data_IF_324704395635
#
_entry.id   IF_324704395635
#
_cell.length_a   1.000
_cell.length_b   1.000
_cell.length_c   1.000
_cell.angle_alpha   90.00
_cell.angle_beta   90.00
_cell.angle_gamma   90.00
#
_symmetry.space_group_name_H-M   'P 1'
#
loop_
_entity.id
_entity.type
_entity.pdbx_description
1 polymer ?
#
# COMPACT_ATOMS: atom_id res chain seq x y z
N UNK A 1 7.36 2.24 -28.37
CA UNK A 1 7.15 3.92 -28.53
C UNK A 1 5.99 3.75 -29.44
N UNK A 2 5.38 5.36 -29.13
CA UNK A 2 4.19 5.15 -29.59
C UNK A 2 2.92 5.78 -29.23
N UNK A 3 2.78 7.11 -28.18
CA UNK A 3 2.77 8.46 -28.31
C UNK A 3 1.49 8.74 -28.93
N UNK A 4 0.41 8.91 -27.86
CA UNK A 4 -1.11 9.29 -28.53
C UNK A 4 -0.87 10.35 -28.78
N UNK A 5 -1.69 11.49 -29.48
CA UNK A 5 -1.49 12.44 -29.99
C UNK A 5 -3.18 12.99 -29.06
N UNK A 6 -3.06 14.22 -28.33
CA UNK A 6 -4.53 15.10 -28.28
C UNK A 6 -4.85 15.36 -29.09
N UNK A 7 -6.55 15.76 -29.26
CA UNK A 7 -6.83 16.48 -29.86
C UNK A 7 -7.98 17.82 -28.93
N UNK A 8 -7.77 18.46 -28.85
CA UNK A 8 -8.65 19.95 -28.67
C UNK A 8 -9.61 19.99 -29.22
N UNK A 9 -10.60 20.57 -28.05
CA UNK A 9 -12.11 20.87 -28.47
C UNK A 9 -12.01 22.40 -29.00
N UNK A 10 -12.69 22.64 -30.22
CA UNK A 10 -13.19 23.93 -30.97
C UNK A 10 -14.56 24.25 -31.07
N UNK A 11 -14.79 25.15 -30.34
CA UNK A 11 -16.22 26.29 -30.92
C UNK A 11 -16.33 26.01 -31.51
N UNK A 12 -18.29 26.24 -32.34
CA UNK A 12 -19.03 27.04 -32.99
C UNK A 12 -20.49 26.45 -33.04
N UNK A 13 -21.53 27.32 -32.52
CA UNK A 13 -22.45 28.27 -33.53
C UNK A 13 -23.75 28.14 -34.06
N UNK A 14 -24.58 27.55 -33.08
CA UNK A 14 -25.70 27.90 -33.97
C UNK A 14 -26.44 27.25 -34.92
N UNK A 15 -27.77 27.21 -34.68
CA UNK A 15 -29.06 27.46 -35.87
C UNK A 15 -30.06 26.28 -36.84
N UNK A 16 -31.05 26.17 -35.96
CA UNK A 16 -32.15 25.65 -36.72
C UNK A 16 -32.68 24.83 -37.38
N UNK A 17 -33.63 23.88 -37.07
CA UNK A 17 -34.72 23.85 -38.35
C UNK A 17 -34.85 22.04 -38.50
N UNK A 18 -36.25 21.86 -38.47
CA UNK A 18 -37.15 20.47 -38.39
C UNK A 18 -36.94 19.39 -39.77
N UNK A 19 -37.28 18.04 -39.26
CA UNK A 19 -37.16 17.40 -40.93
C UNK A 19 -38.38 16.93 -41.11
N UNK A 20 -38.36 17.11 -42.52
CA UNK A 20 -39.55 16.48 -43.79
C UNK A 20 -38.90 15.72 -43.83
N UNK A 21 -39.40 14.65 -44.71
CA UNK A 21 -39.13 13.16 -44.61
C UNK A 21 -38.81 12.79 -46.33
N UNK A 22 -38.14 11.70 -45.94
CA UNK A 22 -38.77 10.72 -47.71
C UNK A 22 -37.97 9.19 -47.39
N UNK A 23 -38.67 8.31 -48.28
CA UNK A 23 -38.82 7.20 -48.48
C UNK A 23 -37.52 6.48 -49.31
N UNK A 24 -36.76 5.52 -48.61
CA UNK A 24 -36.45 4.67 -49.52
C UNK A 24 -35.50 4.46 -50.36
N UNK A 25 -34.81 3.35 -50.61
CA UNK A 25 -35.04 2.35 -51.45
C UNK A 25 -33.89 1.05 -51.01
N UNK A 26 -34.94 -0.07 -50.61
CA UNK A 26 -34.45 -1.39 -50.37
C UNK A 26 -32.90 -2.29 -51.30
N UNK A 27 -31.95 -2.41 -51.03
CA UNK A 27 -30.90 -3.65 -51.55
C UNK A 27 -31.38 -4.74 -50.87
N UNK A 28 -31.16 -6.31 -52.06
CA UNK A 28 -31.02 -7.29 -51.66
C UNK A 28 -29.78 -7.86 -51.36
N UNK A 29 -29.93 -8.62 -50.32
CA UNK A 29 -28.34 -9.15 -49.94
C UNK A 29 -27.72 -10.36 -51.20
N UNK A 30 -26.11 -10.20 -51.29
CA UNK A 30 -25.76 -10.84 -52.00
C UNK A 30 -25.48 -12.00 -51.68
N UNK A 31 -25.45 -13.12 -51.47
CA UNK A 31 -25.04 -14.30 -51.39
C UNK A 31 -23.39 -14.71 -51.11
N UNK A 32 -22.48 -15.30 -50.66
CA UNK A 32 -21.09 -15.20 -50.73
C UNK A 32 -21.12 -17.10 -50.18
N UNK A 33 -19.96 -17.43 -50.97
CA UNK A 33 -19.60 -18.56 -51.62
C UNK A 33 -19.51 -20.13 -50.32
N UNK A 34 -19.97 -19.33 -48.90
CA UNK A 34 -19.90 -20.54 -47.46
C UNK A 34 -21.51 -20.05 -47.00
N UNK A 35 -22.11 -20.04 -47.26
CA UNK A 35 -23.87 -20.08 -46.66
C UNK A 35 -23.91 -19.62 -44.96
N UNK A 36 -22.58 -18.89 -44.96
CA UNK A 36 -23.22 -18.14 -43.31
C UNK A 36 -23.51 -16.73 -43.62
N UNK A 37 -24.81 -16.77 -43.52
CA UNK A 37 -25.60 -14.95 -43.26
C UNK A 37 -24.79 -14.59 -41.89
N UNK A 38 -23.89 -13.60 -42.15
CA UNK A 38 -23.74 -12.51 -40.67
C UNK A 38 -25.24 -11.12 -40.70
N UNK A 39 -26.02 -11.93 -39.69
CA UNK A 39 -26.81 -11.40 -39.00
C UNK A 39 -26.54 -10.65 -38.42
N UNK A 40 -26.70 -9.10 -38.15
CA UNK A 40 -26.01 -7.98 -36.90
C UNK A 40 -26.52 -8.49 -36.24
N UNK A 41 -26.97 -7.89 -34.68
CA UNK A 41 -27.66 -7.41 -33.48
C UNK A 41 -29.05 -7.27 -34.08
N UNK A 42 -29.82 -7.82 -33.64
CA UNK A 42 -31.57 -7.26 -34.01
C UNK A 42 -31.93 -6.53 -32.58
N UNK A 43 -32.20 -6.00 -33.34
CA UNK A 43 -32.94 -4.63 -32.40
C UNK A 43 -34.54 -5.25 -32.22
N UNK A 44 -34.41 -5.68 -30.83
CA UNK A 44 -35.70 -6.46 -30.61
C UNK A 44 -37.18 -5.34 -30.06
N UNK A 45 -37.62 -4.61 -31.29
CA UNK A 45 -38.88 -3.51 -30.80
C UNK A 45 -39.91 -4.63 -30.84
N UNK A 46 -40.35 -4.58 -29.54
CA UNK A 46 -41.21 -5.91 -28.81
C UNK A 46 -42.15 -4.95 -27.90
N UNK A 47 -43.14 -4.45 -28.13
CA UNK A 47 -44.44 -4.15 -27.07
C UNK A 47 -44.38 -4.82 -26.58
N UNK A 48 -44.68 -4.42 -24.86
CA UNK A 48 -44.57 -4.77 -23.68
C UNK A 48 -45.49 -6.06 -23.49
N UNK A 49 -46.77 -6.47 -24.25
CA UNK A 49 -47.37 -7.49 -23.82
C UNK A 49 -47.05 -8.56 -24.69
N UNK A 50 -46.62 -8.75 -26.01
CA UNK A 50 -45.70 -9.61 -26.16
C UNK A 50 -44.47 -10.21 -26.14
N UNK A 51 -43.42 -9.60 -25.55
CA UNK A 51 -42.37 -9.91 -25.02
C UNK A 51 -42.59 -10.89 -23.90
N UNK A 52 -43.56 -10.31 -22.92
CA UNK A 52 -44.02 -11.38 -21.86
C UNK A 52 -44.51 -12.97 -22.35
N UNK A 53 -45.35 -12.77 -22.97
CA UNK A 53 -46.10 -14.07 -23.57
C UNK A 53 -44.61 -15.21 -24.52
N UNK A 54 -44.19 -14.40 -25.02
CA UNK A 54 -42.68 -14.98 -25.57
C UNK A 54 -41.77 -15.44 -24.31
N UNK A 55 -41.90 -14.72 -23.44
CA UNK A 55 -40.63 -15.20 -22.18
C UNK A 55 -41.14 -15.87 -21.50
N UNK A 56 -43.14 -16.62 -21.45
CA UNK A 56 -43.37 -16.96 -20.33
C UNK A 56 -43.36 -18.42 -21.29
N UNK A 57 -43.71 -18.51 -22.84
CA UNK A 57 -43.10 -19.74 -23.27
C UNK A 57 -41.80 -20.08 -23.57
N UNK A 58 -41.10 -19.25 -23.38
CA UNK A 58 -39.50 -19.59 -23.06
C UNK A 58 -39.55 -20.47 -21.72
N UNK A 59 -39.79 -19.80 -20.92
CA UNK A 59 -39.69 -20.27 -19.31
C UNK A 59 -40.35 -21.70 -19.57
N UNK A 60 -41.62 -21.78 -20.13
CA UNK A 60 -42.35 -23.01 -19.94
C UNK A 60 -41.43 -24.17 -20.38
N UNK A 61 -40.91 -24.00 -21.88
CA UNK A 61 -39.92 -24.26 -22.33
C UNK A 61 -38.50 -24.96 -21.76
N UNK A 62 -37.98 -24.61 -21.13
CA UNK A 62 -36.92 -23.82 -19.92
C UNK A 62 -36.73 -25.35 -18.90
N UNK A 63 -38.54 -24.60 -18.28
CA UNK A 63 -38.28 -25.74 -17.23
C UNK A 63 -38.54 -27.44 -17.83
N UNK A 64 -39.42 -27.41 -18.78
CA UNK A 64 -39.76 -28.74 -19.53
C UNK A 64 -38.28 -29.26 -20.33
N UNK A 65 -37.53 -29.13 -20.30
CA UNK A 65 -35.77 -29.15 -20.56
C UNK A 65 -35.11 -29.45 -19.33
N UNK A 66 -35.36 -28.89 -18.00
CA UNK A 66 -35.22 -29.19 -17.12
C UNK A 66 -35.51 -30.15 -15.93
N UNK A 67 -37.05 -30.05 -16.53
CA UNK A 67 -37.69 -31.47 -16.20
C UNK A 67 -37.20 -32.72 -16.66
N UNK A 68 -37.12 -32.90 -18.12
CA UNK A 68 -36.09 -33.74 -18.73
C UNK A 68 -34.85 -34.51 -18.62
N UNK A 69 -34.24 -33.02 -18.30
CA UNK A 69 -32.49 -33.37 -18.03
C UNK A 69 -32.88 -34.05 -16.52
N UNK A 70 -33.34 -33.45 -15.18
CA UNK A 70 -33.60 -34.06 -14.29
C UNK A 70 -33.94 -35.57 -14.17
N UNK A 71 -34.97 -36.16 -15.08
CA UNK A 71 -35.38 -37.49 -15.42
C UNK A 71 -34.38 -38.47 -16.20
N UNK A 72 -33.88 -37.76 -17.12
CA UNK A 72 -32.35 -38.10 -17.58
C UNK A 72 -30.96 -38.69 -16.54
N UNK A 73 -31.00 -37.42 -15.81
CA UNK A 73 -29.92 -37.75 -14.41
C UNK A 73 -30.85 -38.58 -13.64
N UNK A 74 -31.61 -38.57 -13.15
CA UNK A 74 -32.11 -39.86 -12.58
C UNK A 74 -32.50 -40.96 -12.95
N UNK A 75 -32.69 -41.22 -13.89
CA UNK A 75 -32.77 -42.27 -14.74
C UNK A 75 -31.52 -42.90 -15.26
N UNK A 76 -30.55 -43.21 -14.68
CA UNK A 76 -28.60 -43.45 -15.27
C UNK A 76 -29.21 -45.09 -15.85
N UNK A 77 -29.70 -44.83 -16.96
CA UNK A 77 -30.54 -45.61 -17.76
C UNK A 77 -29.24 -45.92 -18.43
N UNK A 78 -28.11 -46.99 -18.16
CA UNK A 78 -27.58 -48.27 -18.21
C UNK A 78 -28.22 -48.77 -19.58
N UNK A 79 -27.73 -48.51 -20.57
CA UNK A 79 -28.05 -49.26 -21.90
C UNK A 79 -27.66 -50.84 -21.75
N UNK A 80 -28.40 -51.50 -21.15
CA UNK A 80 -28.38 -53.28 -20.62
C UNK A 80 -27.82 -53.29 -22.18
N UNK A 81 -26.22 -53.44 -22.73
CA UNK A 81 -26.07 -53.97 -24.06
C UNK A 81 -24.58 -54.62 -23.44
N UNK A 82 -24.62 -56.06 -23.25
CA UNK A 82 -23.52 -57.49 -22.77
C UNK A 82 -22.49 -56.70 -21.97
N UNK A 83 -22.39 -56.95 -20.90
CA UNK A 83 -21.33 -57.33 -19.67
C UNK A 83 -20.04 -57.59 -20.75
N UNK A 84 -19.15 -56.20 -20.73
CA UNK A 84 -17.75 -56.58 -21.13
C UNK A 84 -16.54 -56.72 -19.61
N UNK A 85 -16.61 -58.51 -19.65
CA UNK A 85 -16.21 -59.48 -18.71
C UNK A 85 -14.37 -59.05 -18.45
N UNK A 86 -14.13 -58.00 -18.34
CA UNK A 86 -12.32 -58.05 -17.93
C UNK A 86 -12.41 -57.23 -16.81
N UNK A 87 -11.77 -57.33 -15.94
CA UNK A 87 -11.36 -56.99 -14.52
C UNK A 87 -10.42 -55.58 -14.16
N UNK A 88 -11.15 -55.01 -15.60
CA UNK A 88 -9.69 -53.24 -15.45
C UNK A 88 -10.99 -52.52 -14.45
N UNK A 89 -12.28 -52.76 -14.49
CA UNK A 89 -13.36 -51.77 -13.88
C UNK A 89 -12.69 -51.28 -12.22
N UNK A 90 -12.01 -51.84 -11.85
CA UNK A 90 -11.53 -51.55 -10.45
C UNK A 90 -10.37 -50.43 -10.45
N UNK A 91 -9.43 -50.61 -11.53
CA UNK A 91 -8.38 -49.44 -11.80
C UNK A 91 -8.58 -48.71 -12.47
N UNK A 92 -9.46 -48.72 -13.19
CA UNK A 92 -10.45 -48.01 -14.06
C UNK A 92 -11.15 -46.59 -13.50
N UNK A 93 -12.17 -46.95 -12.43
CA UNK A 93 -12.84 -46.28 -11.21
C UNK A 93 -11.72 -45.87 -10.42
N UNK A 94 -10.04 -46.37 -10.21
CA UNK A 94 -9.95 -45.80 -9.63
C UNK A 94 -8.91 -44.32 -10.19
N UNK A 95 -8.28 -45.04 -11.28
CA UNK A 95 -8.41 -43.45 -12.91
C UNK A 95 -9.56 -42.03 -12.58
N UNK A 96 -10.65 -42.75 -12.73
CA UNK A 96 -11.39 -41.98 -13.00
C UNK A 96 -11.65 -41.30 -11.56
N UNK A 97 -11.85 -41.73 -10.45
CA UNK A 97 -11.76 -41.15 -9.25
C UNK A 97 -10.45 -39.49 -8.78
N UNK A 98 -9.23 -40.64 -9.32
CA UNK A 98 -8.17 -39.53 -9.67
C UNK A 98 -8.17 -38.42 -10.14
N UNK A 99 -8.96 -38.88 -11.28
CA UNK A 99 -9.39 -37.66 -12.41
C UNK A 99 -10.14 -36.42 -12.26
N UNK A 100 -11.54 -37.03 -11.16
CA UNK A 100 -12.76 -36.76 -10.31
C UNK A 100 -11.56 -35.80 -9.32
N UNK A 101 -10.84 -36.05 -8.44
CA UNK A 101 -10.23 -35.49 -7.99
C UNK A 101 -9.20 -34.36 -8.58
N UNK A 102 -8.33 -34.62 -9.50
CA UNK A 102 -8.10 -33.35 -10.17
C UNK A 102 -8.61 -32.48 -10.42
N UNK A 103 -9.82 -33.11 -10.94
CA UNK A 103 -10.85 -31.98 -11.39
C UNK A 103 -11.28 -31.15 -9.95
N UNK A 104 -11.67 -31.72 -9.02
CA UNK A 104 -11.97 -31.11 -7.99
C UNK A 104 -11.72 -30.60 -7.55
N UNK A 105 -9.98 -30.76 -7.78
CA UNK A 105 -8.99 -29.57 -6.80
C UNK A 105 -8.69 -28.36 -7.81
N UNK A 106 -8.80 -28.50 -9.37
CA UNK A 106 -8.70 -27.52 -10.14
C UNK A 106 -10.27 -26.76 -10.51
N UNK A 107 -11.04 -26.87 -10.01
CA UNK A 107 -12.18 -26.70 -9.35
C UNK A 107 -12.52 -25.55 -8.30
N UNK A 108 -11.87 -26.22 -7.52
CA UNK A 108 -11.60 -25.17 -5.84
C UNK A 108 -10.27 -24.05 -5.99
N UNK A 109 -9.34 -24.71 -6.99
CA UNK A 109 -8.60 -23.78 -6.88
C UNK A 109 -8.84 -22.75 -8.28
N UNK A 110 -9.88 -22.90 -8.97
CA UNK A 110 -10.23 -21.51 -9.81
C UNK A 110 -11.18 -21.20 -8.94
N UNK A 111 -12.40 -21.42 -8.12
CA UNK A 111 -13.29 -20.74 -7.16
C UNK A 111 -11.91 -19.99 -6.18
N UNK A 112 -11.31 -20.47 -5.76
CA UNK A 112 -10.28 -19.47 -5.15
C UNK A 112 -9.77 -18.35 -5.54
N UNK A 113 -9.84 -18.19 -7.08
CA UNK A 113 -9.70 -17.37 -7.80
C UNK A 113 -9.69 -16.42 -7.78
N UNK A 114 -11.49 -16.77 -8.15
CA UNK A 114 -12.62 -15.76 -8.74
C UNK A 114 -13.09 -15.45 -7.22
N UNK A 115 -12.80 -15.87 -5.76
CA UNK A 115 -12.97 -15.61 -4.81
C UNK A 115 -11.91 -14.01 -4.80
N UNK A 116 -10.95 -14.15 -4.85
CA UNK A 116 -9.93 -13.35 -4.81
C UNK A 116 -10.04 -12.46 -5.82
N UNK A 117 -10.33 -12.39 -7.04
CA UNK A 117 -10.79 -11.31 -7.59
C UNK A 117 -12.12 -10.72 -7.80
N UNK A 118 -12.88 -11.65 -7.29
CA UNK A 118 -14.31 -10.47 -6.42
C UNK A 118 -13.74 -9.51 -4.86
N UNK A 119 -12.80 -10.21 -4.30
CA UNK A 119 -12.38 -9.43 -3.16
C UNK A 119 -11.78 -8.22 -3.44
N UNK A 120 -10.79 -8.50 -4.70
CA UNK A 120 -10.13 -7.08 -5.23
C UNK A 120 -10.63 -6.21 -5.91
N UNK A 121 -11.81 -6.53 -6.67
CA UNK A 121 -13.12 -5.80 -7.31
C UNK A 121 -13.39 -4.80 -6.06
N UNK A 122 -13.92 -5.56 -4.67
CA UNK A 122 -14.46 -4.71 -3.95
C UNK A 122 -13.50 -3.93 -3.55
N UNK A 123 -12.25 -4.39 -3.30
CA UNK A 123 -11.28 -3.12 -2.74
C UNK A 123 -10.74 -2.03 -3.66
N UNK A 124 -10.90 -2.46 -4.60
CA UNK A 124 -10.95 -1.11 -6.15
C UNK A 124 -12.25 -0.30 -5.92
N UNK A 125 -13.59 -1.21 -5.78
CA UNK A 125 -14.74 -0.21 -5.84
C UNK A 125 -14.69 1.20 -4.29
N UNK A 126 -14.14 0.40 -3.15
CA UNK A 126 -13.79 1.13 -1.73
C UNK A 126 -13.01 2.01 -2.18
N UNK A 127 -11.53 1.61 -2.67
CA UNK A 127 -10.67 3.06 -2.80
C UNK A 127 -11.31 4.13 -3.81
N UNK A 128 -12.32 3.34 -4.91
CA UNK A 128 -13.03 4.61 -5.98
C UNK A 128 -13.68 5.17 -5.05
N UNK A 129 -14.63 4.82 -4.36
CA UNK A 129 -15.65 5.42 -3.01
C UNK A 129 -14.80 6.60 -2.06
N UNK A 130 -13.80 6.29 -1.61
CA UNK A 130 -12.96 6.95 -0.83
C UNK A 130 -12.07 7.87 -2.08
N UNK A 131 -11.65 7.74 -2.60
CA UNK A 131 -11.08 8.85 -3.29
C UNK A 131 -11.94 9.81 -3.80
N UNK A 132 -13.36 9.76 -4.34
CA UNK A 132 -14.22 10.68 -4.59
C UNK A 132 -14.85 11.09 -3.26
N UNK A 133 -14.79 10.96 -2.10
CA UNK A 133 -15.41 11.52 -0.70
C UNK A 133 -13.94 12.24 -0.61
N UNK A 134 -12.32 11.86 -0.74
CA UNK A 134 -11.52 12.75 -0.47
C UNK A 134 -11.29 13.88 -1.04
N UNK A 135 -11.75 13.88 -2.85
CA UNK A 135 -11.38 15.33 -3.99
C UNK A 135 -13.32 15.87 -3.23
N UNK A 136 -14.07 15.19 -3.23
CA UNK A 136 -15.43 15.88 -2.43
C UNK A 136 -14.97 16.89 -0.94
N UNK A 137 -14.27 16.17 0.05
CA UNK A 137 -14.16 17.33 0.75
C UNK A 137 -12.69 18.10 0.26
N UNK A 138 -11.53 18.19 -0.45
CA UNK A 138 -11.17 19.23 -1.01
C UNK A 138 -11.66 20.04 -1.97
N UNK A 139 -12.62 19.97 -2.57
CA UNK A 139 -13.70 20.79 -3.31
C UNK A 139 -14.56 21.80 -2.23
N UNK A 140 -14.90 21.08 -1.04
CA UNK A 140 -15.69 21.74 0.06
C UNK A 140 -14.46 22.61 0.43
N UNK A 141 -13.07 22.08 1.43
CA UNK A 141 -12.51 23.12 1.62
C UNK A 141 -12.01 24.41 0.49
N UNK A 142 -11.94 24.24 -0.59
CA UNK A 142 -11.73 25.11 -1.72
C UNK A 142 -12.99 25.90 -1.40
N UNK A 143 -13.75 25.84 -1.09
CA UNK A 143 -15.16 26.47 -1.44
C UNK A 143 -16.28 26.34 -2.71
N UNK A 144 -16.10 25.21 -3.35
CA UNK A 144 -16.81 24.98 -4.64
C UNK A 144 -17.84 24.64 -4.21
N UNK A 145 -19.04 25.01 -4.54
CA UNK A 145 -20.86 24.16 -4.75
C UNK A 145 -20.33 23.28 -4.48
N UNK A 146 -20.84 22.59 -3.82
CA UNK A 146 -21.36 21.30 -3.38
C UNK A 146 -22.66 20.75 -4.38
N UNK A 147 -22.55 20.07 -5.03
CA UNK A 147 -23.70 19.91 -5.54
C UNK A 147 -24.39 18.22 -5.33
N UNK A 148 -26.10 17.93 -4.90
CA UNK A 148 -26.81 17.22 -4.24
C UNK A 148 -26.44 16.11 -5.38
N UNK A 149 -26.21 16.09 -6.94
CA UNK A 149 -26.18 14.87 -7.76
C UNK A 149 -25.62 15.21 -9.00
N UNK A 150 -24.61 14.34 -9.41
CA UNK A 150 -24.23 15.40 -10.91
C UNK A 150 -25.44 15.73 -11.49
N UNK A 151 -26.20 15.40 -11.49
CA UNK A 151 -27.21 15.55 -12.53
C UNK A 151 -28.37 16.98 -12.03
N UNK A 152 -28.46 17.07 -11.01
CA UNK A 152 -29.27 18.34 -10.10
C UNK A 152 -28.40 19.27 -9.91
N UNK A 153 -28.26 20.28 -10.80
CA UNK A 153 -27.77 21.64 -10.22
C UNK A 153 -28.07 22.64 -8.87
N UNK A 154 -28.63 21.36 -7.89
CA UNK A 154 -29.46 21.80 -6.12
C UNK A 154 -27.86 22.23 -5.75
N UNK A 155 -27.59 23.33 -5.28
CA UNK A 155 -26.38 23.45 -4.46
C UNK A 155 -26.72 22.32 -3.02
N UNK A 156 -26.20 21.78 -2.47
CA UNK A 156 -25.95 21.49 -0.71
C UNK A 156 -25.53 22.80 -0.26
N UNK A 157 -26.62 23.43 0.29
CA UNK A 157 -26.10 24.57 1.71
C UNK A 157 -25.79 23.95 3.06
N UNK A 158 -24.38 24.21 3.52
CA UNK A 158 -23.89 23.40 4.47
C UNK A 158 -24.22 24.83 5.66
N UNK A 159 -24.43 24.43 6.68
CA UNK A 159 -24.92 25.38 7.71
C UNK A 159 -22.81 25.87 8.46
N UNK A 160 -22.08 25.50 7.52
CA UNK A 160 -20.29 25.44 8.21
C UNK A 160 -19.69 26.00 6.76
N UNK A 161 -19.19 27.16 6.98
CA UNK A 161 -18.48 28.02 5.73
C UNK A 161 -17.13 27.46 5.75
N UNK A 162 -16.77 25.81 4.74
CA UNK A 162 -15.80 24.92 4.81
C UNK A 162 -14.61 25.94 4.46
N UNK A 163 -14.41 27.27 3.54
CA UNK A 163 -13.90 27.70 3.38
C UNK A 163 -13.31 28.98 4.48
N UNK A 164 -13.76 29.39 5.50
CA UNK A 164 -13.38 30.31 6.62
C UNK A 164 -12.12 29.80 7.34
N UNK A 165 -11.84 28.57 7.56
CA UNK A 165 -10.50 28.27 8.39
C UNK A 165 -9.34 28.17 7.57
N UNK A 166 -9.53 27.87 6.23
CA UNK A 166 -9.01 27.77 5.04
C UNK A 166 -8.43 29.50 5.05
N UNK A 167 -9.12 30.29 4.86
CA UNK A 167 -8.83 31.75 4.73
C UNK A 167 -7.74 32.11 5.61
N UNK A 168 -8.57 31.86 7.30
CA UNK A 168 -7.78 32.23 8.40
C UNK A 168 -6.29 32.20 8.04
N UNK A 169 -6.27 30.51 8.17
CA UNK A 169 -4.89 29.95 7.72
C UNK A 169 -3.63 30.71 6.50
N UNK A 170 -4.65 31.08 5.69
CA UNK A 170 -3.93 31.61 4.86
C UNK A 170 -3.49 32.96 5.01
N UNK A 171 -4.77 33.90 5.52
CA UNK A 171 -4.08 35.17 5.96
C UNK A 171 -3.38 34.93 7.24
N UNK A 172 -3.03 34.16 8.05
CA UNK A 172 -2.21 34.08 9.18
C UNK A 172 -0.91 34.06 8.53
N UNK A 173 -0.63 32.77 7.39
CA UNK A 173 0.70 32.54 6.68
C UNK A 173 0.87 34.03 5.99
N UNK A 174 0.13 34.70 5.40
CA UNK A 174 0.79 35.70 4.54
C UNK A 174 0.81 37.32 5.90
N UNK A 175 0.59 37.36 6.85
CA UNK A 175 0.24 38.27 8.28
C UNK A 175 1.85 37.44 8.25
N UNK A 176 2.21 36.48 8.76
CA UNK A 176 3.66 35.84 9.17
C UNK A 176 4.99 36.09 7.48
N UNK A 177 4.13 36.10 6.60
CA UNK A 177 5.54 36.36 5.42
C UNK A 177 5.57 37.75 5.30
N UNK A 178 4.85 38.77 6.08
CA UNK A 178 5.06 40.52 6.08
C UNK A 178 5.41 40.80 7.22
N UNK A 179 5.20 39.72 8.17
CA UNK A 179 5.85 40.35 9.57
C UNK A 179 7.47 40.00 9.28
N UNK A 180 7.29 38.72 8.39
CA UNK A 180 9.06 38.37 8.23
C UNK A 180 9.67 39.30 7.03
N UNK A 181 9.17 40.07 6.15
CA UNK A 181 9.66 41.72 5.80
C UNK A 181 10.22 42.10 6.09
N UNK A 182 9.12 42.54 6.89
CA UNK A 182 9.06 43.23 7.80
C UNK A 182 10.34 44.01 8.65
N UNK A 183 10.86 42.51 9.28
CA UNK A 183 11.64 42.20 9.95
C UNK A 183 12.86 42.10 9.35
N UNK A 184 12.95 41.92 7.54
CA UNK A 184 14.22 41.92 7.01
C UNK A 184 14.23 43.27 6.38
N UNK A 185 13.47 43.94 6.28
CA UNK A 185 13.67 45.47 5.98
C UNK A 185 13.95 46.65 7.24
N UNK A 186 13.55 46.33 8.24
CA UNK A 186 14.27 46.98 9.67
C UNK A 186 15.40 46.43 10.20
N UNK A 187 15.78 45.09 9.34
CA UNK A 187 17.40 45.01 9.86
C UNK A 187 18.12 46.00 9.47
N UNK A 188 19.05 46.71 10.55
CA UNK A 188 19.48 47.84 10.28
C UNK A 188 20.82 47.24 8.86
N UNK A 189 20.66 48.01 7.73
CA UNK A 189 21.79 47.62 6.23
C UNK A 189 23.03 48.47 6.55
N UNK A 190 23.38 47.64 7.56
CA UNK A 190 25.17 47.69 7.94
C UNK A 190 25.98 46.63 8.74
N UNK A 191 26.89 45.80 8.15
CA UNK A 191 27.59 44.61 8.12
C UNK A 191 27.11 43.48 8.19
N UNK A 192 27.16 42.96 7.32
CA UNK A 192 27.78 41.54 6.64
C UNK A 192 26.43 40.64 6.73
N UNK A 193 25.83 40.57 4.81
CA UNK A 193 25.19 39.53 4.57
C UNK A 193 25.97 38.21 4.57
N UNK A 194 25.80 37.19 5.08
CA UNK A 194 26.20 35.94 4.84
C UNK A 194 25.04 35.62 4.37
N UNK A 195 24.58 35.01 3.10
CA UNK A 195 23.49 34.40 2.71
C UNK A 195 23.25 33.45 4.15
N UNK A 196 21.58 33.84 4.67
CA UNK A 196 21.03 32.80 5.29
C UNK A 196 20.86 31.50 4.71
N UNK A 197 21.01 30.57 5.15
CA UNK A 197 21.57 28.96 4.24
C UNK A 197 20.03 28.72 4.03
N UNK A 198 19.46 28.56 3.05
CA UNK A 198 17.88 28.08 2.50
C UNK A 198 17.17 27.06 3.25
N UNK A 199 18.08 26.02 4.09
CA UNK A 199 17.60 24.85 4.68
C UNK A 199 16.74 25.06 5.90
N UNK A 200 15.80 26.28 6.26
CA UNK A 200 15.35 26.75 6.57
C UNK A 200 13.40 26.94 6.59
N UNK A 201 12.93 25.77 6.36
CA UNK A 201 11.31 25.77 5.70
C UNK A 201 10.70 25.85 7.12
N UNK A 202 10.00 27.14 6.65
CA UNK A 202 8.96 27.26 7.97
C UNK A 202 7.61 26.69 7.47
N UNK A 203 7.55 25.47 7.02
CA UNK A 203 6.66 24.86 6.96
C UNK A 203 7.08 23.31 7.57
N UNK A 204 8.31 22.87 7.28
CA UNK A 204 8.62 21.83 7.79
C UNK A 204 8.85 21.91 9.26
N UNK A 205 7.34 21.17 9.86
CA UNK A 205 7.34 21.46 11.19
C UNK A 205 8.75 21.19 12.06
N UNK A 206 8.67 22.64 13.00
CA UNK A 206 10.14 22.72 14.43
C UNK A 206 10.26 21.33 14.47
N UNK A 207 11.57 20.96 14.66
CA UNK A 207 11.89 19.65 15.33
C UNK A 207 11.64 19.85 16.57
N UNK A 208 10.38 19.07 16.81
CA UNK A 208 9.90 19.26 18.22
C UNK A 208 11.44 17.77 18.95
N UNK A 209 11.71 19.17 20.01
CA UNK A 209 12.87 18.80 20.32
C UNK A 209 12.21 17.84 21.57
N UNK A 210 12.56 16.05 21.24
CA UNK A 210 12.47 15.11 22.40
C UNK A 210 12.38 16.06 23.80
N UNK A 211 11.80 14.80 24.49
CA UNK A 211 11.82 15.10 26.12
C UNK A 211 13.59 15.70 26.89
N UNK A 212 14.72 15.35 26.09
CA UNK A 212 15.40 16.03 26.35
C UNK A 212 15.68 17.42 26.39
N UNK A 213 15.22 18.44 25.92
CA UNK A 213 15.37 19.63 25.11
C UNK A 213 14.37 20.13 26.18
N UNK A 214 13.47 19.64 27.01
CA UNK A 214 12.54 20.61 27.88
C UNK A 214 13.03 21.26 29.35
N UNK A 215 13.32 22.64 28.94
CA UNK A 215 13.33 23.44 30.11
C UNK A 215 12.85 23.18 31.39
N UNK A 216 13.39 22.97 32.37
CA UNK A 216 12.98 22.67 33.97
C UNK A 216 12.87 23.84 34.33
N UNK A 217 11.74 24.08 35.03
CA UNK A 217 10.83 25.16 35.79
C UNK A 217 12.13 25.47 36.67
N UNK A 218 12.50 26.98 37.27
CA UNK A 218 13.27 27.20 38.08
C UNK A 218 12.75 27.35 39.66
N UNK A 219 11.88 26.78 39.90
CA UNK A 219 11.00 26.57 41.02
C UNK A 219 11.45 24.69 41.53
N UNK A 220 11.64 24.91 42.58
CA UNK A 220 11.92 23.40 43.08
C UNK A 220 11.24 22.59 42.84
N UNK A 221 9.44 22.74 43.82
CA UNK A 221 8.67 22.18 43.79
C UNK A 221 8.40 22.00 42.04
N UNK A 222 8.09 23.17 41.18
CA UNK A 222 7.27 22.92 39.91
C UNK A 222 8.14 21.85 39.27
N UNK A 223 9.75 21.87 39.52
CA UNK A 223 10.85 20.87 38.83
C UNK A 223 10.47 19.69 39.15
N UNK A 224 10.40 19.63 39.96
CA UNK A 224 9.79 18.04 40.63
C UNK A 224 8.59 17.37 40.39
N UNK A 225 7.55 17.98 40.12
CA UNK A 225 6.71 17.64 39.66
C UNK A 225 6.44 17.45 38.00
N UNK A 226 7.49 18.63 37.31
CA UNK A 226 7.73 18.30 35.94
C UNK A 226 8.50 16.90 35.84
N UNK A 227 9.52 16.61 36.39
CA UNK A 227 10.58 15.41 36.52
C UNK A 227 9.30 13.91 36.35
N UNK A 228 8.77 14.05 37.66
CA UNK A 228 7.89 13.13 37.68
C UNK A 228 6.65 12.61 36.73
N UNK A 229 6.69 13.49 35.95
CA UNK A 229 5.85 13.95 34.71
C UNK A 229 6.00 13.27 33.74
N UNK A 230 7.20 13.39 33.84
CA UNK A 230 8.36 13.00 32.73
C UNK A 230 9.01 11.46 32.89
N UNK A 231 8.98 10.99 33.62
CA UNK A 231 9.59 9.88 34.48
C UNK A 231 7.99 8.80 34.29
N UNK A 232 7.09 9.15 34.54
CA UNK A 232 5.47 8.45 34.21
C UNK A 232 5.33 8.32 32.94
N UNK A 233 5.63 9.83 31.89
CA UNK A 233 5.73 9.07 30.06
C UNK A 233 7.21 8.20 30.09
N UNK A 234 7.55 8.13 30.45
CA UNK A 234 8.90 6.54 30.32
C UNK A 234 8.32 5.84 30.97
N UNK A 235 7.91 6.02 31.71
CA UNK A 235 7.37 4.26 32.39
C UNK A 235 6.01 3.87 31.27
N UNK A 236 5.31 4.75 30.66
CA UNK A 236 3.96 4.80 29.88
C UNK A 236 4.49 4.06 28.34
N UNK A 237 5.62 4.87 27.69
CA UNK A 237 6.62 4.79 26.86
C UNK A 237 6.88 2.91 27.02
N UNK A 238 7.76 2.73 28.11
CA UNK A 238 8.41 1.46 27.71
C UNK A 238 6.97 0.25 28.26
N UNK A 239 5.90 0.54 29.27
CA UNK A 239 4.62 -0.15 28.77
C UNK A 239 4.19 -0.74 27.61
N UNK A 240 4.46 0.53 26.83
CA UNK A 240 3.68 0.23 25.68
C UNK A 240 4.49 -0.22 24.48
N UNK A 241 5.79 0.21 24.19
CA UNK A 241 6.82 -0.48 24.21
C UNK A 241 7.35 -2.45 24.28
N UNK A 242 6.82 -2.29 25.78
CA UNK A 242 7.08 -4.08 25.53
C UNK A 242 5.62 -4.68 25.17
N UNK A 243 4.52 -3.94 25.43
CA UNK A 243 2.78 -4.79 24.84
C UNK A 243 3.39 -4.72 23.17
N UNK A 244 3.84 -3.95 22.31
CA UNK A 244 4.17 -4.11 21.06
C UNK A 244 4.97 -5.01 20.86
N UNK A 245 5.82 -5.55 21.46
CA UNK A 245 7.09 -6.22 21.45
C UNK A 245 6.30 -7.61 21.57
N UNK A 246 5.63 -7.60 22.57
CA UNK A 246 4.76 -9.06 22.96
C UNK A 246 3.77 -9.21 21.86
N UNK A 247 2.67 -8.27 21.23
CA UNK A 247 1.79 -8.49 20.25
C UNK A 247 2.91 -8.73 18.61
N UNK A 248 3.95 -8.15 18.17
CA UNK A 248 4.68 -8.34 17.05
C UNK A 248 5.49 -10.16 17.46
N UNK A 249 5.82 -10.68 18.36
CA UNK A 249 6.17 -12.06 19.16
C UNK A 249 5.14 -13.23 18.55
N UNK A 250 3.74 -12.36 18.97
CA UNK A 250 2.10 -13.32 18.99
C UNK A 250 2.23 -13.34 17.17
N UNK A 251 2.05 -12.30 16.59
CA UNK A 251 2.16 -12.56 15.21
C UNK A 251 3.31 -12.84 14.12
N UNK A 252 4.46 -12.99 14.72
CA UNK A 252 5.55 -13.79 14.59
C UNK A 252 4.99 -15.50 14.30
N UNK A 253 4.56 -15.88 15.64
CA UNK A 253 4.17 -17.26 16.07
C UNK A 253 3.31 -17.03 14.94
N UNK A 254 2.06 -16.83 15.08
CA UNK A 254 0.92 -16.88 14.56
C UNK A 254 1.12 -17.16 12.97
N UNK A 255 2.12 -16.34 12.11
CA UNK A 255 2.59 -16.34 10.68
C UNK A 255 3.78 -17.77 10.82
N UNK A 256 4.46 -18.22 11.61
CA UNK A 256 5.53 -19.24 11.63
C UNK A 256 4.16 -20.75 11.71
N UNK A 257 3.17 -20.30 12.60
CA UNK A 257 2.07 -21.83 12.53
C UNK A 257 1.69 -22.18 11.33
N UNK A 258 0.93 -20.77 10.85
CA UNK A 258 0.29 -20.89 9.54
C UNK A 258 1.37 -21.29 8.54
N UNK A 259 2.20 -20.95 8.50
CA UNK A 259 3.78 -21.11 7.58
C UNK A 259 4.11 -23.22 7.98
N UNK A 260 3.94 -23.41 9.24
CA UNK A 260 4.51 -24.40 9.53
C UNK A 260 2.60 -26.03 8.95
N UNK A 261 2.09 -24.99 9.20
CA UNK A 261 0.24 -25.95 8.57
C UNK A 261 0.53 -26.58 6.74
N UNK A 262 0.78 -24.72 6.50
CA UNK A 262 1.32 -24.87 4.73
C UNK A 262 2.39 -25.84 4.42
N UNK A 263 3.31 -26.03 5.19
CA UNK A 263 4.69 -27.02 4.89
C UNK A 263 4.28 -28.34 5.29
N UNK A 264 3.35 -28.85 6.56
CA UNK A 264 2.75 -29.83 6.66
C UNK A 264 1.70 -30.78 5.59
N UNK A 265 1.04 -29.53 4.80
CA UNK A 265 -0.11 -30.07 3.85
C UNK A 265 0.88 -30.24 2.60
N UNK A 266 2.28 -29.81 2.42
CA UNK A 266 2.79 -30.17 0.88
C UNK A 266 3.70 -31.08 1.38
N UNK A 267 3.41 -31.80 2.51
CA UNK A 267 4.72 -32.94 2.67
C UNK A 267 5.95 -32.67 3.28
N UNK A 268 6.43 -31.47 3.96
CA UNK A 268 7.76 -30.61 4.24
C UNK A 268 7.23 -30.82 5.25
N UNK A 269 9.07 -31.01 6.03
CA UNK A 269 8.93 -30.74 8.11
C UNK A 269 8.76 -29.30 8.52
N UNK A 270 8.22 -28.94 9.38
CA UNK A 270 8.10 -28.14 10.28
C UNK A 270 9.17 -27.14 10.37
N UNK A 271 9.11 -26.17 10.41
CA UNK A 271 10.31 -25.36 10.33
C UNK A 271 11.22 -25.48 11.50
N UNK A 272 12.40 -26.00 12.33
CA UNK A 272 12.94 -25.76 13.55
C UNK A 272 12.81 -24.86 14.21
N UNK A 273 12.26 -24.61 15.57
CA UNK A 273 12.10 -23.43 16.40
C UNK A 273 13.05 -22.82 16.32
N UNK A 274 12.71 -21.07 16.44
CA UNK A 274 14.18 -20.52 16.10
C UNK A 274 14.76 -20.13 17.58
N UNK A 275 16.08 -20.93 17.54
CA UNK A 275 16.68 -20.82 18.99
C UNK A 275 16.48 -19.41 19.31
N UNK A 276 16.38 -19.08 20.73
CA UNK A 276 16.07 -17.80 21.24
C UNK A 276 17.64 -17.14 20.84
N UNK A 277 17.20 -16.00 20.56
CA UNK A 277 18.52 -15.43 20.22
C UNK A 277 19.19 -14.89 21.20
N UNK A 278 20.30 -15.49 21.77
CA UNK A 278 20.90 -15.71 23.21
C UNK A 278 21.06 -13.47 23.28
N UNK A 279 20.43 -13.45 25.07
CA UNK A 279 20.27 -11.83 25.24
C UNK A 279 21.85 -11.60 25.28
N UNK A 280 21.56 -9.97 24.31
CA UNK A 280 22.49 -9.42 24.60
C UNK A 280 23.23 -9.44 25.96
N UNK A 281 24.57 -9.51 25.95
CA UNK A 281 25.70 -9.51 26.65
C UNK A 281 25.53 -8.81 27.70
N UNK A 282 24.77 -8.77 29.05
CA UNK A 282 24.64 -7.31 30.59
C UNK A 282 25.83 -6.78 30.20
N UNK A 283 26.04 -5.75 29.70
CA UNK A 283 26.94 -4.75 29.19
C UNK A 283 27.56 -4.10 31.19
N UNK A 284 28.37 -4.42 31.53
CA UNK A 284 28.75 -3.84 32.59
C UNK A 284 29.24 -2.45 32.22
N UNK A 285 28.26 -1.45 33.18
CA UNK A 285 28.27 -0.03 32.76
C UNK A 285 29.21 0.62 34.05
N UNK A 286 30.05 -0.37 34.98
CA UNK A 286 30.95 0.12 35.67
C UNK A 286 32.47 -0.35 34.68
N UNK A 287 32.57 -0.98 34.07
CA UNK A 287 33.23 -0.73 33.11
C UNK A 287 33.79 0.22 31.80
N UNK A 288 32.47 1.08 31.76
CA UNK A 288 32.69 1.81 31.32
C UNK A 288 33.78 3.10 31.71
N UNK A 289 35.05 3.19 30.91
CA UNK A 289 36.11 4.27 31.56
C UNK A 289 35.48 5.72 31.50
N UNK A 290 35.70 6.40 32.67
CA UNK A 290 35.22 7.82 32.78
C UNK A 290 35.63 8.68 31.84
N UNK A 291 35.04 9.82 31.27
CA UNK A 291 35.44 10.77 30.90
C UNK A 291 36.87 11.07 30.93
N UNK A 292 37.79 10.80 30.52
CA UNK A 292 39.73 11.54 31.12
C UNK A 292 40.49 10.56 31.25
N UNK A 293 40.15 9.21 31.38
CA UNK A 293 41.15 8.01 31.36
C UNK A 293 41.56 7.62 30.35
N UNK A 294 42.77 8.04 29.82
CA UNK A 294 43.83 7.75 28.72
C UNK A 294 43.61 5.98 28.98
N UNK A 295 43.09 5.57 27.52
CA UNK A 295 42.25 4.23 26.90
C UNK A 295 44.41 3.53 26.55
N UNK A 296 44.22 2.12 27.15
CA UNK A 296 45.88 1.90 27.39
C UNK A 296 45.79 1.47 25.63
N UNK A 297 46.73 1.67 24.94
CA UNK A 297 46.92 1.26 23.45
C UNK A 297 46.25 -0.51 22.83
N UNK A 298 46.25 -0.90 23.92
CA UNK A 298 45.81 -2.71 24.01
C UNK A 298 44.15 -2.63 23.61
N UNK A 299 43.78 -1.41 24.33
CA UNK A 299 42.03 -1.35 24.85
C UNK A 299 41.72 -0.39 23.34
N UNK A 300 42.55 0.28 23.14
CA UNK A 300 42.22 1.10 21.62
C UNK A 300 42.11 -0.10 20.37
N UNK A 301 43.24 -0.48 20.41
CA UNK A 301 43.54 -1.67 19.63
C UNK A 301 42.19 -2.96 19.29
N UNK A 302 42.30 -3.14 20.24
CA UNK A 302 40.64 -4.45 20.72
C UNK A 302 39.59 -3.81 20.18
N UNK A 303 39.12 -2.45 20.36
CA UNK A 303 38.15 -1.60 20.36
C UNK A 303 37.90 -1.38 18.33
N UNK A 304 39.26 -0.94 17.83
CA UNK A 304 39.34 -1.29 16.42
C UNK A 304 38.91 -2.47 15.56
N UNK A 305 39.58 -3.60 16.65
CA UNK A 305 39.36 -4.61 15.16
C UNK A 305 38.31 -5.34 15.61
N UNK A 306 37.04 -5.16 17.16
CA UNK A 306 35.60 -5.47 16.92
C UNK A 306 34.63 -4.99 16.31
N UNK A 307 34.76 -4.56 15.23
CA UNK A 307 33.65 -4.01 14.33
C UNK A 307 33.27 -4.77 13.50
N UNK A 308 32.16 -5.84 14.01
CA UNK A 308 31.95 -6.98 13.63
C UNK A 308 31.05 -6.85 12.15
N UNK A 309 30.92 -5.56 11.75
CA UNK A 309 30.13 -4.89 11.10
C UNK A 309 30.03 -5.54 9.52
N UNK A 310 29.18 -5.91 9.04
CA UNK A 310 29.49 -6.13 7.46
C UNK A 310 29.89 -5.48 6.43
N UNK A 311 29.50 -4.13 6.66
CA UNK A 311 30.45 -3.04 5.61
C UNK A 311 31.81 -2.54 6.32
N UNK A 312 32.52 -3.04 7.96
CA UNK A 312 33.49 -2.30 7.99
C UNK A 312 34.71 -3.54 7.78
N UNK A 313 34.26 -4.60 7.21
CA UNK A 313 34.66 -5.75 6.44
C UNK A 313 35.44 -4.96 5.12
N UNK A 314 36.61 -4.87 5.24
CA UNK A 314 37.58 -4.19 3.93
C UNK A 314 38.52 -2.88 4.33
N UNK A 315 37.91 -2.07 5.58
CA UNK A 315 38.43 -0.49 6.12
C UNK A 315 39.31 -0.83 6.61
N UNK A 316 39.99 -2.29 7.23
CA UNK A 316 41.59 -2.12 7.80
C UNK A 316 42.69 -2.24 6.98
N UNK A 317 42.05 -2.50 5.36
CA UNK A 317 43.21 -2.48 4.41
C UNK A 317 43.91 -0.88 3.82
N UNK A 318 42.44 -0.01 4.47
CA UNK A 318 43.13 1.07 3.96
C UNK A 318 43.70 1.79 5.19
N UNK A 319 43.66 1.80 6.17
CA UNK A 319 44.18 1.70 7.78
C UNK A 319 45.80 1.18 7.89
N UNK A 320 45.49 0.05 7.34
CA UNK A 320 47.42 -0.64 7.44
C UNK A 320 47.90 0.01 6.35
N UNK A 321 47.71 0.80 5.13
CA UNK A 321 48.49 1.66 4.06
C UNK A 321 48.93 2.73 5.04
N UNK A 322 47.89 3.25 5.47
CA UNK A 322 48.20 4.67 6.17
C UNK A 322 49.19 4.31 6.89
N UNK A 323 49.25 3.39 8.04
CA UNK A 323 50.07 3.07 9.18
C UNK A 323 51.40 2.64 8.83
N UNK A 324 51.64 1.67 7.82
CA UNK A 324 52.66 1.31 7.09
C UNK A 324 53.20 2.80 7.15
N UNK A 325 52.69 3.59 5.91
CA UNK A 325 53.88 4.59 5.28
C UNK A 325 53.50 5.89 6.62
N UNK A 326 53.01 5.73 7.76
CA UNK A 326 53.79 6.53 8.41
C UNK A 326 55.03 5.61 9.16
N UNK A 327 54.58 4.74 9.64
CA UNK A 327 56.35 3.61 10.02
C UNK A 327 57.23 3.62 9.16
N UNK A 328 57.02 4.23 7.49
CA UNK A 328 57.90 4.29 6.84
C UNK A 328 58.46 5.93 6.23
N UNK A 329 58.25 6.57 7.14
CA UNK A 329 58.84 8.12 7.44
C UNK A 329 59.70 8.53 7.71
N UNK A 330 61.01 9.26 7.44
CA UNK A 330 61.80 9.61 8.51
C UNK A 330 61.38 10.12 9.61
N UNK A 331 61.95 9.68 10.84
CA UNK A 331 61.28 10.34 12.17
C UNK A 331 61.33 11.70 12.09
N UNK A 332 62.78 12.46 11.12
CA UNK A 332 62.30 14.29 11.11
C UNK A 332 61.11 14.41 10.53
N UNK A 333 60.34 13.86 9.74
CA UNK A 333 58.83 14.37 9.16
C UNK A 333 57.69 13.93 10.44
N UNK A 334 57.84 13.07 11.35
CA UNK A 334 56.93 12.51 12.47
C UNK A 334 56.43 13.98 12.87
N UNK A 335 55.45 14.12 13.18
CA UNK A 335 54.85 15.26 13.57
C UNK A 335 55.52 14.76 15.33
N UNK A 336 55.81 16.28 16.05
CA UNK A 336 56.05 16.49 17.26
C UNK A 336 55.19 15.05 18.30
N UNK A 337 55.98 14.48 18.88
CA UNK A 337 54.73 13.99 20.15
C UNK A 337 53.97 14.36 20.84
N UNK A 338 54.27 16.41 21.06
CA UNK A 338 53.00 17.20 21.81
C UNK A 338 51.93 17.22 21.31
N UNK A 339 51.62 16.48 19.88
CA UNK A 339 50.39 16.67 18.77
C UNK A 339 49.37 15.83 19.37
N UNK A 340 49.62 15.01 20.22
CA UNK A 340 49.40 13.58 20.56
C UNK A 340 48.60 13.36 22.13
N UNK A 341 49.38 14.45 22.48
CA UNK A 341 48.94 14.22 24.13
C UNK A 341 47.62 14.62 24.54
#
# INVERSE_FOLDING_TARGET
MATFASRELSEKVEEEDQPEGAAGPSEKPEKDVLGIVKTGPKLLSTGETSSLFKLKNEFLKRKDRLEQQRIIKATGTHVAGKSNILSTKKEERERQAREDEARSVRMAKNERALRREEDAERLLAAKHKLTEKSELYDRMQEGHVVLANPNDDTPIDFLVDFGTKKRRIDEERAADRERYREQEEAAPVGFGRAPIPDQYHHSEEQRVYGTSHMRLSMNQNKRKDEIEKLLEMSKKTDIAKAKQKEEKKKKEAIKRANLNKLRIKNGLEPLPEREPTPPPPEIDLDSIPLPGQKETPEERHARLMKSDREWDRGKGHYTTWIEKQRDERDDEFRPPDSYYQ
#
